data_IF_012276338667
#
_entry.id   IF_012276338667
#
_cell.length_a   1.000
_cell.length_b   1.000
_cell.length_c   1.000
_cell.angle_alpha   90.00
_cell.angle_beta   90.00
_cell.angle_gamma   90.00
#
_symmetry.space_group_name_H-M   'P 1'
#
loop_
_entity.id
_entity.type
_entity.pdbx_description
1 polymer ?
#
# COMPACT_ATOMS: atom_id res chain seq x y z
N UNK A 1 -23.35 -37.22 23.66
CA UNK A 1 -23.92 -38.53 23.86
C UNK A 1 -24.41 -39.49 23.06
N UNK A 2 -23.86 -40.49 23.15
CA UNK A 2 -24.27 -41.46 21.94
C UNK A 2 -26.23 -42.12 21.95
N UNK A 3 -26.55 -42.10 20.90
CA UNK A 3 -28.39 -43.05 20.84
C UNK A 3 -28.20 -44.00 19.45
N UNK A 4 -29.03 -44.97 20.01
CA UNK A 4 -29.27 -45.64 18.79
C UNK A 4 -30.50 -45.34 18.03
N UNK A 5 -30.24 -45.31 16.67
CA UNK A 5 -30.97 -45.17 15.87
C UNK A 5 -30.88 -46.10 14.74
N UNK A 6 -31.76 -47.18 14.84
CA UNK A 6 -31.85 -47.66 13.81
C UNK A 6 -31.42 -49.30 14.36
N UNK A 7 -30.35 -49.45 13.32
CA UNK A 7 -29.33 -50.93 14.01
C UNK A 7 -27.75 -50.35 13.95
N UNK A 8 -27.62 -49.12 14.51
CA UNK A 8 -26.19 -48.74 14.63
C UNK A 8 -26.51 -47.04 15.99
N UNK A 9 -25.39 -47.27 16.47
CA UNK A 9 -25.56 -45.93 16.86
C UNK A 9 -24.99 -44.77 16.61
N UNK A 10 -25.56 -43.38 17.13
CA UNK A 10 -24.79 -42.12 16.77
C UNK A 10 -24.55 -41.09 17.86
N UNK A 11 -23.65 -40.45 17.17
CA UNK A 11 -23.30 -39.33 17.96
C UNK A 11 -24.72 -37.94 18.00
N UNK A 12 -25.03 -38.17 18.96
CA UNK A 12 -26.32 -36.53 19.20
C UNK A 12 -25.88 -35.58 20.21
N UNK A 13 -25.22 -34.60 19.87
CA UNK A 13 -24.77 -33.15 20.73
C UNK A 13 -24.99 -32.60 20.23
N UNK A 14 -25.23 -31.53 21.07
CA UNK A 14 -25.54 -29.47 20.66
C UNK A 14 -24.49 -28.80 20.29
N UNK A 15 -24.78 -28.03 19.14
CA UNK A 15 -23.57 -27.39 19.04
C UNK A 15 -23.29 -25.96 19.75
N UNK A 16 -21.86 -25.96 20.15
CA UNK A 16 -21.84 -24.69 21.43
C UNK A 16 -22.07 -23.58 20.91
N UNK A 17 -22.86 -22.75 22.06
CA UNK A 17 -22.93 -20.99 21.24
C UNK A 17 -21.72 -20.58 20.40
N UNK A 18 -20.41 -20.97 20.87
CA UNK A 18 -19.75 -20.45 20.10
C UNK A 18 -19.52 -20.34 18.48
N UNK A 19 -19.93 -21.80 18.16
CA UNK A 19 -20.14 -21.75 16.38
C UNK A 19 -21.39 -21.59 15.98
N UNK A 20 -22.57 -21.16 16.62
CA UNK A 20 -23.28 -20.89 15.72
C UNK A 20 -23.66 -19.72 14.94
N UNK A 21 -22.42 -19.13 14.27
CA UNK A 21 -22.27 -17.77 13.38
C UNK A 21 -21.99 -19.24 12.13
N UNK A 22 -21.64 -20.22 12.31
CA UNK A 22 -21.20 -21.22 11.08
C UNK A 22 -21.79 -22.36 10.83
N UNK A 23 -22.49 -22.61 11.74
CA UNK A 23 -23.19 -23.64 11.94
C UNK A 23 -24.19 -23.96 12.51
N UNK A 24 -25.50 -23.60 11.20
CA UNK A 24 -26.74 -23.32 11.17
C UNK A 24 -27.62 -24.46 11.96
N UNK A 25 -27.01 -25.58 12.26
CA UNK A 25 -27.72 -26.50 13.00
C UNK A 25 -27.92 -27.00 14.30
N UNK A 26 -28.67 -26.42 15.21
CA UNK A 26 -28.79 -27.01 16.80
C UNK A 26 -27.70 -28.34 17.21
N UNK A 27 -28.48 -29.15 16.55
CA UNK A 27 -27.29 -30.41 17.28
C UNK A 27 -26.76 -31.02 15.98
N UNK A 28 -26.06 -31.72 16.38
CA UNK A 28 -24.96 -32.85 14.98
C UNK A 28 -25.94 -34.30 15.43
N UNK A 29 -25.88 -34.66 14.46
CA UNK A 29 -26.41 -36.21 14.28
C UNK A 29 -25.55 -37.11 13.27
N UNK A 30 -24.55 -37.91 14.13
CA UNK A 30 -23.39 -38.88 12.75
C UNK A 30 -23.50 -40.27 13.16
N UNK A 31 -24.01 -40.80 12.18
CA UNK A 31 -23.57 -42.41 12.40
C UNK A 31 -22.53 -43.07 12.60
N UNK A 32 -22.22 -43.32 13.87
CA UNK A 32 -21.00 -44.39 14.26
C UNK A 32 -20.79 -45.63 13.90
N UNK A 33 -21.78 -46.22 12.63
CA UNK A 33 -21.38 -47.41 11.86
C UNK A 33 -20.95 -48.36 13.34
N UNK A 34 -21.28 -48.73 13.92
CA UNK A 34 -21.71 -49.60 14.49
C UNK A 34 -22.90 -49.88 15.91
N UNK A 35 -23.21 -51.31 16.03
CA UNK A 35 -24.17 -51.55 16.86
C UNK A 35 -23.71 -52.08 18.50
N UNK A 36 -22.03 -51.97 18.95
CA UNK A 36 -21.72 -52.21 19.79
C UNK A 36 -21.24 -50.80 20.65
N UNK A 37 -22.47 -50.42 21.51
CA UNK A 37 -21.72 -49.69 22.84
C UNK A 37 -20.59 -49.10 23.14
N UNK A 38 -20.09 -50.35 23.43
CA UNK A 38 -18.47 -49.44 23.98
C UNK A 38 -17.56 -49.23 22.50
N UNK A 39 -17.82 -49.92 21.73
CA UNK A 39 -17.16 -48.99 20.36
C UNK A 39 -17.68 -47.76 19.75
N UNK A 40 -18.91 -47.75 20.00
CA UNK A 40 -19.50 -46.11 19.87
C UNK A 40 -19.08 -45.31 20.53
N UNK A 41 -18.96 -45.50 21.67
CA UNK A 41 -18.35 -44.24 22.86
C UNK A 41 -16.84 -43.56 22.54
N UNK A 42 -16.07 -45.03 22.34
CA UNK A 42 -14.48 -44.66 21.79
C UNK A 42 -14.60 -43.90 20.34
N UNK A 43 -15.29 -44.05 19.33
CA UNK A 43 -15.50 -43.54 17.91
C UNK A 43 -16.41 -42.03 18.44
N UNK A 44 -17.16 -42.07 19.58
CA UNK A 44 -18.20 -41.04 19.54
C UNK A 44 -17.01 -39.07 20.23
N UNK A 45 -16.10 -39.70 20.52
CA UNK A 45 -15.15 -38.83 21.06
C UNK A 45 -13.91 -38.43 19.91
N UNK A 46 -13.73 -39.44 19.12
CA UNK A 46 -12.84 -38.83 17.78
C UNK A 46 -13.95 -38.16 16.69
N UNK A 47 -14.83 -38.89 17.06
CA UNK A 47 -15.95 -38.11 15.99
C UNK A 47 -16.19 -36.27 16.47
N UNK A 48 -15.99 -36.43 17.40
CA UNK A 48 -16.59 -35.06 18.43
C UNK A 48 -15.19 -33.50 18.27
N UNK A 49 -14.16 -34.49 18.13
CA UNK A 49 -12.91 -33.56 18.31
C UNK A 49 -12.56 -32.76 16.59
N UNK A 50 -13.33 -34.18 15.74
CA UNK A 50 -12.70 -33.91 14.17
C UNK A 50 -14.09 -32.38 13.83
N UNK A 51 -15.28 -32.45 14.33
CA UNK A 51 -16.26 -31.16 14.38
C UNK A 51 -16.14 -30.06 15.17
N UNK A 52 -15.03 -30.30 16.75
CA UNK A 52 -14.95 -29.31 17.04
C UNK A 52 -13.26 -28.62 16.05
N UNK A 53 -12.24 -29.17 15.77
CA UNK A 53 -11.34 -28.66 14.96
C UNK A 53 -11.79 -28.36 13.81
N UNK A 54 -13.13 -28.68 12.83
CA UNK A 54 -13.75 -28.09 11.92
C UNK A 54 -14.44 -27.09 12.01
N UNK A 55 -14.89 -26.60 13.11
CA UNK A 55 -15.44 -25.33 13.50
C UNK A 55 -14.46 -24.49 14.06
N UNK A 56 -13.53 -24.47 14.50
CA UNK A 56 -12.37 -24.34 15.08
C UNK A 56 -12.03 -23.48 13.66
N UNK A 57 -11.45 -24.17 12.54
CA UNK A 57 -10.86 -23.54 11.42
C UNK A 57 -11.60 -22.66 10.99
N UNK A 58 -12.83 -23.25 10.53
CA UNK A 58 -14.18 -22.01 10.01
C UNK A 58 -13.68 -21.10 10.95
N UNK A 59 -13.98 -20.93 12.31
CA UNK A 59 -13.91 -19.65 13.35
C UNK A 59 -12.63 -18.86 12.62
N UNK A 60 -11.72 -19.65 12.92
CA UNK A 60 -10.16 -19.17 12.49
C UNK A 60 -10.13 -18.03 11.42
N UNK A 61 -10.96 -18.49 10.30
CA UNK A 61 -11.16 -17.99 9.16
C UNK A 61 -10.26 -19.26 8.50
N UNK A 62 -10.92 -19.87 7.60
CA UNK A 62 -10.09 -21.20 6.98
C UNK A 62 -9.02 -20.96 5.24
N UNK A 63 -8.97 -19.46 5.18
CA UNK A 63 -8.99 -18.70 4.44
C UNK A 63 -7.08 -19.09 4.17
N UNK A 64 -5.95 -19.38 5.43
CA UNK A 64 -4.68 -19.49 5.67
C UNK A 64 -4.33 -21.16 5.31
N UNK A 65 -5.27 -21.86 6.30
CA UNK A 65 -5.21 -23.33 5.65
C UNK A 65 -5.76 -23.84 4.04
N UNK A 66 -6.67 -22.78 3.45
CA UNK A 66 -7.56 -23.33 2.05
C UNK A 66 -6.36 -23.09 0.92
N UNK A 67 -5.49 -21.89 1.44
CA UNK A 67 -4.37 -21.31 0.61
C UNK A 67 -3.11 -21.98 0.61
N UNK A 68 -2.77 -22.70 1.73
CA UNK A 68 -1.74 -23.95 1.86
C UNK A 68 -2.07 -24.99 0.91
N UNK A 69 -3.34 -25.35 0.96
CA UNK A 69 -3.97 -26.50 0.14
C UNK A 69 -3.66 -26.42 -1.20
N UNK A 70 -4.25 -25.37 -1.73
CA UNK A 70 -3.93 -24.63 -2.83
C UNK A 70 -2.70 -24.60 -3.66
N UNK A 71 -1.96 -24.31 -2.75
CA UNK A 71 -0.39 -24.20 -2.63
C UNK A 71 -0.26 -25.38 -3.06
N UNK A 72 -0.23 -26.20 -2.32
CA UNK A 72 0.49 -27.64 -2.13
C UNK A 72 -0.29 -28.51 -3.27
N UNK A 73 -1.42 -28.38 -3.50
CA UNK A 73 -2.20 -28.94 -4.98
C UNK A 73 -1.17 -28.61 -5.85
N UNK A 74 -1.01 -26.93 -6.12
CA UNK A 74 -0.52 -26.91 -7.47
C UNK A 74 0.92 -27.69 -7.57
N UNK A 75 1.73 -27.75 -6.32
CA UNK A 75 3.22 -28.28 -6.24
C UNK A 75 2.94 -29.66 -6.60
N UNK A 76 1.67 -30.13 -6.04
CA UNK A 76 1.61 -31.65 -6.40
C UNK A 76 1.60 -31.99 -7.83
N UNK A 77 0.51 -30.98 -8.85
CA UNK A 77 0.11 -31.62 -9.85
C UNK A 77 1.63 -31.08 -10.69
N UNK A 78 2.72 -29.87 -10.00
CA UNK A 78 3.85 -30.10 -11.27
C UNK A 78 4.44 -30.88 -10.97
N UNK A 79 5.34 -31.45 -9.31
CA UNK A 79 5.19 -32.81 -9.33
C UNK A 79 5.17 -33.91 -11.06
N UNK A 80 3.80 -33.85 -10.97
CA UNK A 80 3.59 -35.12 -11.81
C UNK A 80 3.53 -34.06 -13.34
N UNK A 81 3.97 -33.06 -13.61
CA UNK A 81 4.16 -32.82 -15.00
C UNK A 81 3.38 -31.56 -15.43
N UNK A 82 2.27 -31.83 -14.45
CA UNK A 82 1.35 -30.69 -14.89
C UNK A 82 1.26 -29.46 -14.39
N UNK A 83 0.84 -28.42 -15.06
CA UNK A 83 0.43 -27.23 -14.91
C UNK A 83 -1.34 -27.32 -13.52
N UNK A 84 -1.10 -26.92 -12.78
CA UNK A 84 -2.76 -27.15 -12.13
C UNK A 84 -4.08 -25.83 -13.20
N UNK A 85 -4.70 -26.52 -13.03
CA UNK A 85 -6.09 -26.13 -13.92
C UNK A 85 -7.25 -26.24 -13.20
N UNK A 86 -8.25 -25.90 -12.50
CA UNK A 86 -9.46 -25.98 -12.11
C UNK A 86 -10.28 -26.61 -12.74
N UNK A 87 -10.65 -27.40 -12.46
CA UNK A 87 -11.71 -28.41 -12.71
C UNK A 87 -12.83 -27.91 -13.67
N UNK A 88 -13.23 -26.87 -14.45
CA UNK A 88 -13.95 -26.97 -15.73
C UNK A 88 -12.94 -26.23 -16.66
N UNK A 89 -11.76 -25.52 -16.34
CA UNK A 89 -10.33 -25.60 -17.24
C UNK A 89 -10.07 -27.30 -17.76
N UNK A 90 -9.73 -28.25 -16.83
CA UNK A 90 -9.52 -29.31 -17.11
C UNK A 90 -10.67 -29.83 -17.79
N UNK A 91 -11.89 -30.21 -17.74
CA UNK A 91 -13.00 -30.51 -18.44
C UNK A 91 -12.89 -30.20 -20.25
N UNK A 92 -12.24 -28.69 -20.54
CA UNK A 92 -12.13 -28.18 -21.29
C UNK A 92 -10.71 -28.48 -21.79
N UNK A 93 -10.14 -29.59 -22.07
CA UNK A 93 -8.66 -29.92 -22.50
C UNK A 93 -8.95 -31.00 -23.39
N UNK A 94 -8.11 -30.96 -24.13
CA UNK A 94 -8.30 -32.42 -25.38
C UNK A 94 -8.02 -33.46 -24.75
N UNK A 95 -9.05 -34.56 -25.46
CA UNK A 95 -9.00 -35.61 -24.50
C UNK A 95 -7.87 -36.44 -24.02
N UNK A 96 -6.95 -36.21 -25.15
CA UNK A 96 -5.68 -36.85 -24.33
C UNK A 96 -5.19 -36.50 -23.54
N UNK A 97 -5.06 -34.87 -23.33
CA UNK A 97 -4.44 -34.21 -22.27
C UNK A 97 -5.46 -34.46 -20.47
N UNK A 98 -6.45 -35.11 -20.76
CA UNK A 98 -7.58 -35.14 -19.65
C UNK A 98 -6.90 -36.54 -19.29
N UNK A 99 -6.69 -37.96 -20.24
CA UNK A 99 -6.73 -39.17 -20.01
C UNK A 99 -5.44 -39.44 -19.49
N UNK A 100 -4.51 -38.30 -20.20
CA UNK A 100 -2.90 -38.32 -19.33
C UNK A 100 -3.28 -38.19 -17.78
N UNK A 101 -3.86 -36.76 -17.22
CA UNK A 101 -4.01 -36.71 -16.48
C UNK A 101 -4.44 -37.46 -14.91
N UNK A 102 -5.40 -38.46 -16.02
CA UNK A 102 -5.94 -39.25 -15.04
C UNK A 102 -4.97 -40.58 -14.84
N UNK A 103 -4.75 -40.85 -15.58
CA UNK A 103 -3.03 -41.93 -15.35
C UNK A 103 -2.26 -41.34 -14.56
N UNK A 104 -2.19 -39.96 -14.40
CA UNK A 104 -0.93 -39.88 -13.55
C UNK A 104 -1.56 -39.64 -11.99
N UNK A 105 -2.65 -39.84 -12.14
CA UNK A 105 -3.13 -40.28 -10.21
C UNK A 105 -3.23 -41.43 -9.77
N UNK A 106 -1.85 -41.38 -8.79
CA UNK A 106 -2.01 -42.52 -7.70
C UNK A 106 -2.84 -43.34 -7.09
N UNK A 107 -2.91 -44.50 -7.26
CA UNK A 107 -3.15 -45.78 -6.68
C UNK A 107 -3.09 -46.13 -5.64
N UNK A 108 -3.50 -45.73 -4.76
CA UNK A 108 -3.09 -45.94 -3.11
C UNK A 108 -2.83 -47.72 -2.56
N UNK A 109 -2.48 -48.39 -1.55
CA UNK A 109 -2.15 -49.29 -1.66
C UNK A 109 -3.92 -50.10 -1.01
N UNK A 110 -4.81 -49.28 -1.00
CA UNK A 110 -6.06 -49.65 -0.55
C UNK A 110 -6.96 -49.94 -2.19
N UNK A 111 -6.15 -50.05 -2.88
CA UNK A 111 -6.84 -49.86 -4.75
C UNK A 111 -7.83 -48.88 -4.95
N UNK A 112 -7.61 -47.53 -4.44
CA UNK A 112 -8.54 -46.43 -4.54
C UNK A 112 -7.34 -45.16 -4.61
N UNK A 113 -8.09 -44.64 -5.84
CA UNK A 113 -7.34 -42.74 -6.27
C UNK A 113 -6.42 -42.22 -4.79
N UNK A 114 -5.42 -41.64 -5.36
CA UNK A 114 -5.50 -40.33 -4.16
C UNK A 114 -5.87 -39.54 -4.27
N UNK A 115 -6.83 -39.20 -3.19
CA UNK A 115 -7.29 -37.53 -3.11
C UNK A 115 -7.06 -36.52 -3.44
N UNK A 116 -5.87 -36.31 -3.00
CA UNK A 116 -5.15 -35.06 -2.85
C UNK A 116 -4.27 -34.57 -4.02
N UNK A 117 -3.82 -35.82 -4.40
CA UNK A 117 -3.36 -35.97 -5.73
C UNK A 117 -4.21 -35.80 -6.74
N UNK A 118 -5.51 -36.90 -6.64
CA UNK A 118 -6.38 -36.46 -7.88
C UNK A 118 -6.86 -34.77 -7.81
N UNK A 119 -6.95 -34.31 -6.28
CA UNK A 119 -7.42 -33.04 -6.66
C UNK A 119 -6.98 -32.06 -7.25
N UNK A 120 -5.44 -32.50 -7.24
CA UNK A 120 -4.30 -31.48 -7.72
C UNK A 120 -4.20 -31.67 -9.06
N UNK A 121 -4.42 -33.10 -10.02
CA UNK A 121 -4.01 -32.93 -11.02
C UNK A 121 -5.60 -32.63 -11.95
N UNK A 122 -6.24 -33.09 -11.16
CA UNK A 122 -7.51 -32.85 -11.73
C UNK A 122 -8.55 -31.78 -11.79
N UNK A 123 -8.27 -30.65 -10.78
CA UNK A 123 -8.58 -29.65 -10.45
C UNK A 123 -9.12 -29.46 -9.37
N UNK A 124 -9.89 -30.27 -8.68
CA UNK A 124 -10.47 -30.70 -7.62
C UNK A 124 -9.98 -29.91 -6.36
N UNK A 125 -8.84 -29.32 -5.96
CA UNK A 125 -8.73 -28.86 -5.30
C UNK A 125 -9.45 -26.98 -5.02
N UNK A 126 -10.41 -27.21 -4.59
CA UNK A 126 -11.20 -25.74 -4.86
C UNK A 126 -10.01 -24.66 -4.12
N UNK A 127 -9.91 -23.93 -5.20
CA UNK A 127 -9.40 -22.30 -4.45
C UNK A 127 -10.14 -21.97 -3.38
N UNK A 128 -9.87 -22.08 -2.41
CA UNK A 128 -9.87 -20.93 -1.24
C UNK A 128 -10.47 -20.05 -1.94
N UNK A 129 -11.86 -19.35 -1.64
CA UNK A 129 -11.94 -18.21 -2.38
C UNK A 129 -11.51 -17.03 -1.23
N UNK A 130 -10.16 -16.84 -2.10
CA UNK A 130 -9.03 -15.44 -1.48
C UNK A 130 -9.72 -14.38 -1.74
N UNK A 131 -10.14 -13.62 -0.76
CA UNK A 131 -11.43 -12.56 -0.69
C UNK A 131 -10.63 -11.42 -1.03
N UNK A 132 -10.76 -10.38 -0.80
CA UNK A 132 -10.29 -9.21 -0.88
C UNK A 132 -9.52 -8.92 0.03
N UNK A 133 -10.25 -9.03 1.69
CA UNK A 133 -9.43 -8.71 2.88
C UNK A 133 -8.38 -9.91 2.82
N UNK A 134 -8.04 -10.76 2.38
CA UNK A 134 -6.90 -11.73 2.89
C UNK A 134 -6.32 -11.54 1.39
N UNK A 135 -6.82 -11.11 0.16
CA UNK A 135 -6.19 -10.73 -0.52
C UNK A 135 -4.81 -9.05 -0.14
N UNK A 136 -5.21 -8.31 -0.14
CA UNK A 136 -4.53 -7.14 0.76
C UNK A 136 -4.08 -8.31 1.69
N UNK A 137 -3.65 -8.81 3.17
CA UNK A 137 -3.13 -9.29 3.95
C UNK A 137 -2.04 -10.08 3.17
N UNK A 138 -1.88 -10.96 2.21
CA UNK A 138 -0.96 -11.14 1.33
C UNK A 138 -0.08 -10.39 0.25
N UNK A 139 -0.70 -9.19 0.09
CA UNK A 139 -0.13 -8.34 -0.83
C UNK A 139 1.12 -7.46 -0.04
N UNK A 140 1.18 -7.43 1.76
CA UNK A 140 2.28 -7.31 2.17
C UNK A 140 3.40 -8.02 2.31
N UNK A 141 3.17 -9.38 2.09
CA UNK A 141 4.73 -9.77 2.19
C UNK A 141 5.11 -9.92 0.57
N UNK A 142 3.94 -10.40 -0.35
CA UNK A 142 4.27 -9.99 -1.89
C UNK A 142 4.76 -8.77 -2.59
N UNK A 143 4.30 -7.73 -2.22
CA UNK A 143 4.97 -6.75 -2.18
C UNK A 143 6.34 -6.07 -1.82
N UNK A 144 6.90 -7.23 -0.33
CA UNK A 144 8.08 -6.53 -0.30
C UNK A 144 9.18 -5.82 -0.61
N UNK A 145 9.96 -6.23 -1.76
CA UNK A 145 10.79 -5.63 -3.02
C UNK A 145 10.15 -4.14 -2.44
N UNK A 146 8.91 -3.82 -2.79
CA UNK A 146 8.59 -2.23 -3.02
C UNK A 146 9.18 -1.35 -1.94
N UNK A 147 9.57 -1.95 -0.52
CA UNK A 147 9.32 -1.05 0.86
C UNK A 147 9.99 -1.19 0.97
N UNK A 148 11.31 -1.83 0.68
CA UNK A 148 13.09 -2.14 1.01
C UNK A 148 13.67 -0.40 0.80
N UNK A 149 14.23 -0.13 1.96
CA UNK A 149 14.79 1.28 2.21
C UNK A 149 13.81 2.37 2.58
N UNK A 150 12.30 1.73 3.12
CA UNK A 150 11.46 2.94 3.34
C UNK A 150 11.60 2.92 4.91
N UNK A 151 11.48 4.20 5.05
CA UNK A 151 10.98 4.57 7.14
C UNK A 151 9.48 3.83 7.40
N UNK A 152 9.64 3.82 8.30
CA UNK A 152 8.39 3.64 9.12
C UNK A 152 7.51 4.78 8.57
N UNK A 153 7.65 5.98 8.35
CA UNK A 153 7.00 6.97 7.90
C UNK A 153 6.53 6.78 6.57
N UNK A 154 7.14 6.19 5.90
CA UNK A 154 7.31 5.90 4.54
C UNK A 154 6.05 4.77 4.12
N UNK A 155 6.66 3.70 4.80
CA UNK A 155 5.50 2.58 5.13
C UNK A 155 4.08 2.56 5.44
N UNK A 156 3.99 3.63 6.45
CA UNK A 156 2.30 3.78 7.08
C UNK A 156 1.84 4.93 5.61
N UNK A 157 2.20 5.68 5.29
CA UNK A 157 1.83 6.15 4.17
C UNK A 157 1.71 5.52 2.69
N UNK A 158 2.73 4.35 2.25
CA UNK A 158 2.30 3.27 1.02
C UNK A 158 1.06 2.44 1.65
N UNK A 159 1.09 1.96 3.15
CA UNK A 159 0.03 1.39 2.99
C UNK A 159 -1.29 1.72 3.30
N UNK A 160 -1.23 2.70 3.95
CA UNK A 160 -2.82 3.47 4.06
C UNK A 160 -3.15 3.38 3.41
N UNK A 161 -3.47 3.92 1.66
CA UNK A 161 -3.80 4.48 0.74
C UNK A 161 -4.71 2.66 0.21
N UNK A 162 -3.73 2.24 0.15
CA UNK A 162 -4.49 0.42 -0.11
C UNK A 162 -5.13 0.24 0.86
N UNK A 163 -5.35 -0.02 2.34
CA UNK A 163 -6.10 -0.39 3.00
C UNK A 163 -7.25 0.57 2.78
N UNK A 164 -7.27 1.81 2.54
CA UNK A 164 -8.30 2.75 2.10
C UNK A 164 -9.22 2.01 1.16
N UNK A 165 -8.14 1.56 0.19
CA UNK A 165 -9.06 1.35 -1.51
C UNK A 165 -9.47 -0.09 -1.03
N UNK A 166 -9.35 -0.92 -0.42
CA UNK A 166 -9.78 -1.98 0.02
C UNK A 166 -10.91 -2.03 0.97
N UNK A 167 -10.74 -1.12 1.93
CA UNK A 167 -11.65 -1.08 2.93
C UNK A 167 -13.14 -0.37 2.45
N UNK A 168 -13.19 0.89 1.27
CA UNK A 168 -13.79 1.38 0.35
C UNK A 168 -14.39 0.35 -0.58
N UNK A 169 -13.99 -0.54 -1.19
CA UNK A 169 -14.45 -1.81 -1.90
C UNK A 169 -15.07 -2.35 -1.02
N UNK A 170 -14.80 -3.22 0.15
CA UNK A 170 -16.00 -3.80 0.64
C UNK A 170 -16.64 -3.21 1.23
N UNK A 171 -16.89 -2.19 1.19
CA UNK A 171 -17.98 -1.05 2.25
C UNK A 171 -19.04 -0.90 1.61
N UNK A 172 -18.92 -0.78 0.00
CA UNK A 172 -19.39 -0.53 -1.37
C UNK A 172 -20.55 -2.33 -1.82
N UNK A 173 -19.18 -2.85 -2.06
CA UNK A 173 -19.81 -4.15 -2.64
C UNK A 173 -19.94 -5.76 -2.12
N UNK A 174 -19.02 -5.49 -0.86
CA UNK A 174 -18.72 -7.05 0.51
C UNK A 174 -17.27 -7.49 0.19
N UNK A 175 -16.93 -8.24 1.14
CA UNK A 175 -15.94 -9.17 1.21
C UNK A 175 -15.85 -10.32 0.11
N UNK A 176 -16.16 -9.84 -0.83
CA UNK A 176 -16.00 -11.56 -2.07
C UNK A 176 -14.54 -11.91 -1.76
N UNK A 177 -14.90 -13.44 -2.97
CA UNK A 177 -13.66 -13.88 -3.39
C UNK A 177 -12.96 -12.99 -4.53
N UNK A 178 -11.58 -13.23 -5.05
CA UNK A 178 -10.65 -11.92 -5.90
C UNK A 178 -11.50 -12.76 -7.34
N UNK A 179 -11.56 -13.61 -7.32
CA UNK A 179 -12.06 -14.86 -8.75
C UNK A 179 -13.96 -14.49 -9.07
N UNK A 180 -14.02 -13.98 -7.59
CA UNK A 180 -15.77 -13.68 -8.25
C UNK A 180 -15.78 -12.05 -8.17
N UNK A 181 -15.31 -11.28 -8.57
CA UNK A 181 -15.48 -9.70 -8.72
C UNK A 181 -15.83 -9.91 -10.07
N UNK A 182 -17.03 -9.61 -10.16
CA UNK A 182 -17.53 -8.84 -11.59
C UNK A 182 -17.22 -7.23 -12.03
N UNK A 183 -17.17 -7.64 -13.71
CA UNK A 183 -17.41 -6.16 -14.10
C UNK A 183 -18.49 -4.70 -13.30
N UNK A 184 -19.87 -5.82 -12.97
CA UNK A 184 -21.34 -5.58 -12.65
C UNK A 184 -20.40 -4.39 -10.91
N UNK A 185 -19.72 -5.16 -10.20
CA UNK A 185 -18.90 -5.03 -9.06
C UNK A 185 -18.23 -3.62 -9.17
N UNK A 186 -17.33 -3.49 -10.11
CA UNK A 186 -16.46 -2.84 -10.40
C UNK A 186 -17.14 -1.64 -10.49
N UNK A 187 -18.45 -1.53 -11.38
CA UNK A 187 -18.95 -0.74 -11.79
C UNK A 187 -20.01 -0.08 -11.08
N UNK A 188 -20.37 -0.25 -10.13
CA UNK A 188 -21.30 -0.36 -8.35
C UNK A 188 -20.20 0.76 -7.80
N UNK A 189 -18.73 0.27 -7.64
CA UNK A 189 -17.31 0.62 -7.17
C UNK A 189 -17.25 2.22 -7.87
N UNK A 190 -17.68 2.05 -8.68
CA UNK A 190 -17.21 3.14 -9.82
C UNK A 190 -18.35 4.32 -9.47
N UNK A 191 -19.61 3.95 -9.41
CA UNK A 191 -20.62 4.90 -9.22
C UNK A 191 -20.70 5.73 -8.02
N UNK A 192 -20.50 4.67 -6.74
CA UNK A 192 -20.01 5.05 -5.54
C UNK A 192 -19.16 6.42 -5.43
N UNK A 193 -18.28 6.44 -6.59
CA UNK A 193 -16.98 7.16 -6.15
C UNK A 193 -17.81 8.35 -7.04
N UNK A 194 -18.51 8.30 -7.93
CA UNK A 194 -19.42 8.99 -9.04
C UNK A 194 -20.00 9.87 -8.37
N UNK A 195 -20.76 9.29 -7.45
CA UNK A 195 -21.87 10.28 -6.75
C UNK A 195 -21.11 10.78 -5.40
N UNK A 196 -19.79 10.87 -5.01
CA UNK A 196 -18.72 11.48 -3.91
C UNK A 196 -18.55 12.65 -4.84
N UNK A 197 -17.79 12.42 -6.07
CA UNK A 197 -17.41 13.92 -6.94
C UNK A 197 -18.33 14.45 -7.56
N UNK A 198 -19.52 14.22 -7.89
CA UNK A 198 -20.89 14.77 -8.22
C UNK A 198 -21.80 15.77 -6.88
N UNK A 199 -21.12 15.38 -5.99
CA UNK A 199 -21.59 16.29 -4.52
C UNK A 199 -20.64 17.18 -4.06
N UNK A 200 -18.86 16.82 -4.86
CA UNK A 200 -18.26 18.00 -4.55
C UNK A 200 -17.26 17.20 -3.29
N UNK A 201 -17.67 16.29 -2.83
CA UNK A 201 -17.12 15.91 -1.46
C UNK A 201 -15.04 15.47 -2.00
N UNK A 202 -15.10 14.42 -3.08
CA UNK A 202 -13.74 14.22 -3.25
C UNK A 202 -13.51 14.32 -5.03
N UNK A 203 -12.25 14.94 -4.80
CA UNK A 203 -11.94 15.59 -6.62
C UNK A 203 -11.28 14.21 -7.38
N UNK A 204 -11.70 14.16 -8.52
CA UNK A 204 -11.79 12.66 -9.33
C UNK A 204 -10.10 12.06 -9.65
N UNK A 205 -9.43 12.93 -8.82
CA UNK A 205 -8.15 12.71 -9.05
C UNK A 205 -7.84 11.34 -7.35
N UNK A 206 -8.68 12.01 -6.80
CA UNK A 206 -8.87 11.10 -5.30
C UNK A 206 -9.12 9.44 -5.38
N UNK A 207 -10.27 9.72 -6.06
CA UNK A 207 -11.32 8.72 -6.67
C UNK A 207 -10.05 7.79 -7.68
N UNK A 208 -9.63 8.53 -8.70
CA UNK A 208 -8.58 7.25 -9.67
C UNK A 208 -7.23 6.67 -8.80
N UNK A 209 -6.61 7.56 -7.67
CA UNK A 209 -6.03 6.72 -7.05
C UNK A 209 -6.37 5.64 -5.95
N UNK A 210 -7.89 6.05 -5.50
CA UNK A 210 -8.41 4.70 -4.96
C UNK A 210 -8.54 3.54 -5.41
N UNK A 211 -8.92 3.59 -6.68
CA UNK A 211 -8.88 2.79 -8.41
C UNK A 211 -7.59 1.86 -8.20
N UNK A 212 -6.80 2.71 -8.68
CA UNK A 212 -5.51 2.55 -8.46
C UNK A 212 -4.62 1.49 -7.76
N UNK A 213 -4.56 2.13 -6.24
CA UNK A 213 -4.19 1.52 -5.24
C UNK A 213 -5.19 0.23 -4.94
N UNK A 214 -6.52 -0.25 -5.07
CA UNK A 214 -7.19 -1.37 -5.36
C UNK A 214 -6.68 -1.96 -6.22
N UNK A 215 -6.90 -1.66 -7.53
CA UNK A 215 -6.08 -2.78 -8.89
C UNK A 215 -4.58 -3.45 -8.50
N UNK A 216 -3.82 -2.32 -7.88
CA UNK A 216 -2.42 -2.67 -7.85
C UNK A 216 -2.40 -3.51 -6.42
N UNK A 217 -3.38 -4.13 -5.58
CA UNK A 217 -3.45 -4.96 -4.44
C UNK A 217 -3.90 -6.09 -5.29
N UNK A 218 -5.10 -6.22 -6.41
CA UNK A 218 -5.62 -7.48 -6.81
C UNK A 218 -4.41 -7.91 -7.99
N UNK A 219 -3.90 -7.23 -9.11
CA UNK A 219 -3.23 -7.56 -9.87
C UNK A 219 -2.17 -8.13 -9.13
N UNK A 220 -1.27 -7.15 -8.44
CA UNK A 220 -0.41 -8.29 -7.56
C UNK A 220 -0.45 -9.45 -6.96
N UNK A 221 -1.58 -9.76 -6.21
CA UNK A 221 -1.57 -11.30 -5.60
C UNK A 221 -1.91 -11.55 -6.78
N UNK A 222 -2.81 -11.58 -7.87
CA UNK A 222 -3.08 -12.63 -9.40
C UNK A 222 -1.73 -12.88 -9.64
N UNK A 223 -0.73 -12.27 -9.98
CA UNK A 223 0.28 -12.43 -10.62
C UNK A 223 1.73 -12.84 -9.99
N UNK A 224 1.56 -12.75 -8.49
CA UNK A 224 2.36 -13.20 -7.82
C UNK A 224 2.54 -14.72 -7.15
N UNK A 225 0.53 -15.41 -7.11
CA UNK A 225 0.53 -16.52 -6.75
C UNK A 225 0.17 -16.85 -8.41
N UNK A 226 0.09 -16.39 -9.13
CA UNK A 226 -0.42 -16.94 -10.74
C UNK A 226 -2.00 -17.36 -10.59
N UNK A 227 -2.93 -17.04 -10.03
CA UNK A 227 -4.20 -17.70 -10.23
C UNK A 227 -4.47 -17.35 -11.84
N UNK A 228 -3.98 -16.38 -12.41
CA UNK A 228 -4.58 -16.76 -13.88
C UNK A 228 -6.20 -15.80 -14.41
N UNK A 229 -6.47 -14.83 -13.34
CA UNK A 229 -7.88 -14.38 -12.82
C UNK A 229 -7.80 -13.15 -14.23
N UNK A 230 -8.91 -12.97 -14.39
CA UNK A 230 -9.24 -11.99 -15.44
C UNK A 230 -9.95 -11.64 -14.83
N UNK A 231 -9.19 -10.01 -14.39
CA UNK A 231 -9.96 -8.93 -13.47
C UNK A 231 -10.52 -7.98 -14.13
N UNK A 232 -11.69 -7.19 -13.70
CA UNK A 232 -12.27 -6.62 -14.71
C UNK A 232 -12.48 -4.94 -13.57
N UNK A 233 -10.32 -5.04 -14.11
CA UNK A 233 -10.10 -3.55 -13.40
C UNK A 233 -10.02 -1.93 -14.87
N UNK A 234 -10.46 -2.55 -16.06
CA UNK A 234 -9.67 -2.06 -17.37
C UNK A 234 -11.03 -0.79 -17.46
N UNK A 235 -10.86 0.31 -17.86
CA UNK A 235 -11.73 1.65 -17.94
C UNK A 235 -12.33 2.80 -16.81
N UNK A 236 -11.68 2.09 -15.72
CA UNK A 236 -12.63 2.26 -14.34
C UNK A 236 -12.57 3.92 -14.40
N UNK A 237 -11.41 4.68 -14.74
CA UNK A 237 -10.97 6.00 -14.06
C UNK A 237 -11.65 6.93 -14.96
N UNK A 238 -11.71 8.04 -14.05
CA UNK A 238 -13.20 9.32 -14.24
C UNK A 238 -11.66 9.82 -15.46
N UNK A 239 -12.33 10.81 -16.17
CA UNK A 239 -11.02 12.02 -17.25
C UNK A 239 -10.62 13.06 -15.61
N UNK A 240 -9.91 13.61 -16.05
CA UNK A 240 -9.29 14.48 -15.12
C UNK A 240 -9.60 15.35 -14.93
N UNK A 241 -9.89 16.14 -14.62
CA UNK A 241 -10.23 17.84 -13.74
C UNK A 241 -8.98 18.63 -14.65
N UNK A 242 -9.03 19.95 -14.43
CA UNK A 242 -8.08 20.60 -14.44
C UNK A 242 -7.25 20.43 -12.89
N UNK A 243 -5.93 20.00 -13.49
CA UNK A 243 -4.79 20.42 -12.32
C UNK A 243 -3.90 20.83 -11.72
N UNK A 244 -5.16 21.38 -10.50
CA UNK A 244 -4.93 22.71 -9.69
C UNK A 244 -3.37 23.16 -9.33
N UNK A 245 -2.99 23.70 -10.22
CA UNK A 245 -1.49 24.16 -9.83
C UNK A 245 -1.58 24.72 -8.59
N UNK A 246 -0.58 24.55 -7.49
CA UNK A 246 -0.23 25.08 -6.34
C UNK A 246 0.30 26.58 -6.61
N UNK A 247 -0.48 27.73 -6.55
CA UNK A 247 0.36 29.05 -6.68
C UNK A 247 1.65 29.48 -6.07
N UNK A 248 2.96 29.75 -6.48
CA UNK A 248 4.66 30.19 -5.83
C UNK A 248 4.07 31.46 -4.56
N UNK A 249 4.67 31.43 -3.78
CA UNK A 249 4.63 32.28 -3.11
C UNK A 249 5.48 33.49 -3.83
N UNK A 250 5.31 34.69 -4.14
CA UNK A 250 5.75 35.64 -4.32
C UNK A 250 6.86 36.24 -3.30
N UNK A 251 8.18 36.52 -3.89
CA UNK A 251 9.47 37.21 -2.88
C UNK A 251 9.03 38.30 -2.01
N UNK A 252 8.08 38.97 -2.33
CA UNK A 252 7.71 39.93 -2.06
C UNK A 252 6.74 39.85 -0.53
N UNK A 253 6.00 38.63 -0.99
CA UNK A 253 5.29 38.24 0.26
C UNK A 253 5.81 37.45 1.68
N UNK A 254 6.98 36.31 0.79
CA UNK A 254 7.98 35.76 1.53
C UNK A 254 8.67 36.78 2.43
N UNK A 255 9.79 38.28 2.06
CA UNK A 255 9.90 39.24 2.95
C UNK A 255 9.31 39.77 4.03
N UNK A 256 8.12 40.59 3.12
CA UNK A 256 7.27 41.49 4.02
C UNK A 256 6.56 40.53 5.37
N UNK A 257 5.65 39.45 4.77
CA UNK A 257 4.81 38.46 5.37
C UNK A 257 5.40 37.36 6.29
N UNK A 258 5.78 36.59 5.65
CA UNK A 258 6.36 35.25 6.09
C UNK A 258 7.90 35.63 7.23
N UNK A 259 8.56 36.52 6.60
CA UNK A 259 10.19 36.75 7.19
C UNK A 259 10.31 37.95 8.11
N UNK A 260 8.59 38.48 8.31
CA UNK A 260 8.47 39.95 8.86
C UNK A 260 8.45 39.34 10.63
N UNK A 261 9.52 40.14 11.38
CA UNK A 261 9.48 40.19 13.05
C UNK A 261 8.15 39.55 13.22
N UNK A 262 8.46 38.38 14.09
CA UNK A 262 7.50 37.92 14.98
C UNK A 262 6.33 36.90 14.46
N UNK A 263 6.52 36.79 12.92
CA UNK A 263 5.08 36.91 11.64
C UNK A 263 5.15 34.98 12.30
N UNK A 264 6.20 34.52 12.77
CA UNK A 264 6.06 33.32 12.95
C UNK A 264 6.25 33.05 14.27
N UNK A 265 6.18 33.69 15.27
CA UNK A 265 6.34 33.36 16.78
C UNK A 265 5.74 32.65 17.25
N UNK A 266 4.58 32.35 17.05
CA UNK A 266 3.80 31.11 17.62
C UNK A 266 3.80 30.00 17.16
N UNK A 267 4.54 29.49 16.04
CA UNK A 267 5.09 28.25 15.19
C UNK A 267 5.94 27.85 16.22
N UNK A 268 5.66 26.42 16.37
CA UNK A 268 7.20 25.84 17.03
C UNK A 268 8.48 26.09 16.20
N UNK A 269 9.18 26.26 16.85
CA UNK A 269 10.82 26.57 16.70
C UNK A 269 11.12 25.56 15.43
N UNK A 270 10.97 23.55 15.42
CA UNK A 270 11.43 23.35 14.36
C UNK A 270 10.48 23.73 13.20
N UNK A 271 9.05 24.15 13.22
CA UNK A 271 8.43 23.68 12.24
C UNK A 271 9.08 25.52 11.49
N UNK A 272 8.72 26.20 12.25
CA UNK A 272 9.84 27.33 11.75
C UNK A 272 10.89 27.62 11.22
N UNK A 273 11.69 26.92 11.80
CA UNK A 273 13.19 26.27 11.05
C UNK A 273 13.30 25.84 9.72
N UNK A 274 12.32 25.04 9.90
CA UNK A 274 11.58 24.23 8.73
C UNK A 274 11.25 24.87 6.99
N UNK A 275 10.25 25.68 7.75
CA UNK A 275 9.28 26.82 6.90
C UNK A 275 10.79 27.69 6.41
N UNK A 276 11.52 28.58 7.22
CA UNK A 276 12.80 29.11 6.70
C UNK A 276 13.87 28.80 5.87
N UNK A 277 14.26 27.40 5.99
CA UNK A 277 14.93 26.17 5.02
C UNK A 277 14.57 26.55 3.82
N UNK A 278 13.00 26.11 4.03
CA UNK A 278 12.24 25.92 2.69
C UNK A 278 12.49 27.03 1.83
N UNK A 279 12.70 28.38 2.40
CA UNK A 279 12.80 29.82 1.39
C UNK A 279 13.51 29.56 0.59
N UNK A 280 15.54 29.28 0.40
CA UNK A 280 16.15 29.61 0.02
C UNK A 280 16.68 28.19 -0.20
N UNK A 281 15.94 27.13 -0.51
CA UNK A 281 16.40 25.59 -0.61
C UNK A 281 15.67 24.64 -2.01
N UNK A 282 14.18 25.59 -1.71
CA UNK A 282 13.47 24.52 -2.28
C UNK A 282 13.19 23.23 -1.82
N UNK A 283 13.73 23.05 -1.23
CA UNK A 283 13.49 21.82 -0.73
C UNK A 283 11.89 21.35 -0.52
N UNK A 284 12.06 19.72 -0.66
CA UNK A 284 10.58 19.29 -0.14
C UNK A 284 10.37 18.86 1.71
N UNK A 285 9.46 19.50 1.92
CA UNK A 285 9.48 19.58 3.27
C UNK A 285 9.57 18.70 4.02
N UNK A 286 9.29 16.89 3.54
CA UNK A 286 9.85 15.71 3.64
C UNK A 286 11.29 15.54 3.79
N UNK A 287 11.93 16.57 2.74
CA UNK A 287 13.65 16.26 2.52
C UNK A 287 14.00 17.16 3.94
N UNK A 288 13.42 18.66 4.33
CA UNK A 288 14.11 19.32 5.62
C UNK A 288 13.98 18.41 6.79
N UNK A 289 12.78 18.03 7.05
CA UNK A 289 12.28 17.32 8.18
C UNK A 289 12.97 16.16 8.57
N UNK A 290 13.89 15.59 7.19
CA UNK A 290 14.44 14.64 7.61
C UNK A 290 16.14 14.93 7.90
N UNK A 291 16.12 15.62 7.77
CA UNK A 291 17.67 16.23 7.86
C UNK A 291 18.53 16.08 9.41
N UNK A 292 19.90 15.40 9.41
CA UNK A 292 20.58 14.59 10.12
C UNK A 292 22.09 15.66 10.60
N UNK A 293 22.51 15.19 11.54
CA UNK A 293 23.78 16.63 11.33
C UNK A 293 24.53 15.95 10.25
N UNK A 294 24.40 14.92 9.81
CA UNK A 294 25.65 13.74 8.97
C UNK A 294 25.10 15.18 7.57
N UNK A 295 23.89 15.46 7.39
CA UNK A 295 23.54 15.97 6.15
C UNK A 295 23.76 17.22 6.09
N UNK A 296 24.59 18.35 7.25
CA UNK A 296 24.20 19.62 7.41
C UNK A 296 25.46 19.83 7.93
N UNK A 297 25.92 20.98 6.70
CA UNK A 297 27.61 20.85 6.85
C UNK A 297 27.51 23.11 7.02
N UNK A 298 27.68 23.25 8.50
CA UNK A 298 27.52 24.68 8.32
C UNK A 298 29.19 25.48 8.85
N UNK A 299 30.11 24.50 8.85
CA UNK A 299 31.43 25.09 9.61
C UNK A 299 32.10 24.82 7.87
N UNK A 300 32.02 25.45 6.93
CA UNK A 300 32.91 25.16 5.70
C UNK A 300 32.94 26.28 4.59
N UNK A 301 33.27 26.13 3.59
CA UNK A 301 33.67 27.52 2.94
C UNK A 301 32.33 27.71 2.39
N UNK A 302 31.55 26.66 1.69
CA UNK A 302 30.23 26.98 1.25
C UNK A 302 29.42 26.10 2.01
N UNK A 303 28.47 26.75 3.18
CA UNK A 303 27.46 25.86 4.01
C UNK A 303 26.42 25.57 2.87
N UNK A 304 26.14 24.41 3.69
CA UNK A 304 24.85 23.26 2.50
C UNK A 304 24.64 22.20 3.47
N UNK A 305 23.50 22.05 2.66
CA UNK A 305 22.79 20.48 3.13
C UNK A 305 23.31 19.68 2.34
N UNK A 306 23.18 18.22 2.45
CA UNK A 306 22.71 16.99 1.17
C UNK A 306 21.90 16.50 1.73
N UNK A 307 20.81 16.35 0.37
CA UNK A 307 20.02 15.17 0.68
C UNK A 307 20.27 13.82 0.35
N UNK A 308 19.98 13.16 1.23
CA UNK A 308 20.48 11.45 0.94
C UNK A 308 19.52 10.67 1.62
N UNK A 309 19.65 9.54 1.29
CA UNK A 309 18.92 8.27 2.01
C UNK A 309 19.06 7.52 3.30
N UNK A 310 19.40 8.47 4.09
CA UNK A 310 19.73 8.39 5.31
C UNK A 310 18.55 7.87 6.15
N UNK A 311 18.22 6.18 6.65
CA UNK A 311 16.87 5.80 7.21
C UNK A 311 16.20 5.59 6.55
N UNK A 312 15.94 6.27 4.96
CA UNK A 312 14.46 6.20 4.56
C UNK A 312 15.26 6.10 2.45
N UNK A 313 13.81 5.63 1.98
CA UNK A 313 14.20 5.68 0.56
C UNK A 313 13.55 7.03 -0.06
N UNK A 314 14.87 7.74 -0.92
CA UNK A 314 14.06 9.20 -1.78
C UNK A 314 13.50 8.59 -2.60
N UNK A 315 12.48 9.81 -3.34
CA UNK A 315 11.64 9.75 -4.30
C UNK A 315 12.03 9.12 -5.42
N UNK A 316 13.72 9.75 -5.77
CA UNK A 316 13.52 9.35 -7.27
C UNK A 316 15.29 9.05 -6.94
N UNK A 317 15.84 8.37 -7.87
CA UNK A 317 17.62 8.72 -8.20
C UNK A 317 18.15 10.35 -7.98
N UNK A 318 17.11 11.01 -8.86
CA UNK A 318 18.24 12.39 -8.63
C UNK A 318 17.71 13.73 -7.75
N UNK A 319 16.68 12.82 -6.73
CA UNK A 319 16.91 13.30 -5.40
C UNK A 319 17.94 13.82 -4.66
N UNK A 320 18.70 12.49 -4.70
CA UNK A 320 19.84 13.07 -4.03
C UNK A 320 20.74 14.00 -5.14
N UNK A 321 21.04 15.25 -3.99
CA UNK A 321 21.73 16.16 -4.33
C UNK A 321 22.26 17.03 -3.26
N UNK A 322 23.39 17.96 -3.13
CA UNK A 322 23.68 19.03 -2.27
C UNK A 322 22.77 20.53 -2.93
N UNK A 323 22.42 21.21 -1.76
CA UNK A 323 21.94 22.59 -1.79
C UNK A 323 22.41 23.61 -1.07
N UNK A 324 23.26 24.45 -1.78
CA UNK A 324 24.09 25.77 -0.78
C UNK A 324 22.88 26.68 -0.19
N UNK A 325 23.34 26.84 1.19
CA UNK A 325 22.57 27.79 2.44
C UNK A 325 23.03 29.40 2.15
N UNK A 326 21.81 29.95 1.83
CA UNK A 326 22.17 30.95 2.33
C UNK A 326 20.96 31.80 2.72
N UNK A 327 21.21 32.98 2.86
CA UNK A 327 19.89 34.44 3.86
C UNK A 327 19.33 33.13 5.00
N UNK A 328 17.95 33.65 5.24
CA UNK A 328 16.93 32.91 6.16
C UNK A 328 17.39 31.28 6.27
N UNK A 329 17.73 30.51 5.00
CA UNK A 329 17.51 29.33 5.14
C UNK A 329 19.27 28.80 6.46
N UNK A 330 19.90 29.49 6.24
CA UNK A 330 21.16 29.30 6.43
C UNK A 330 21.25 29.97 7.90
N UNK A 331 20.59 30.80 8.51
CA UNK A 331 20.44 31.52 9.93
C UNK A 331 19.57 30.61 10.43
N UNK A 332 18.27 29.82 9.64
CA UNK A 332 17.61 29.22 10.29
C UNK A 332 18.25 27.52 10.85
N UNK A 333 18.95 26.97 9.63
CA UNK A 333 19.91 25.91 10.28
C UNK A 333 21.01 26.22 11.50
N UNK A 334 21.72 27.51 11.22
CA UNK A 334 22.42 27.36 12.43
C UNK A 334 22.26 27.01 14.14
N UNK A 335 20.65 27.55 14.28
CA UNK A 335 20.01 26.96 15.26
C UNK A 335 19.34 25.80 15.39
N UNK A 336 19.67 24.78 14.80
CA UNK A 336 19.40 22.92 14.41
C UNK A 336 20.17 22.49 13.46
N UNK A 337 21.54 22.34 14.16
CA UNK A 337 22.52 21.64 13.32
C UNK A 337 22.29 19.84 13.56
N UNK A 338 21.67 19.59 14.11
CA UNK A 338 21.18 18.38 14.15
C UNK A 338 19.83 17.71 13.35
N UNK A 339 19.43 18.90 12.70
CA UNK A 339 18.04 18.80 12.17
C UNK A 339 16.85 18.67 13.44
N UNK A 340 15.63 18.07 12.95
CA UNK A 340 14.62 18.12 12.89
C UNK A 340 13.44 16.71 13.62
N UNK A 341 14.11 16.72 14.78
CA UNK A 341 13.94 15.23 15.59
C UNK A 341 12.17 15.28 15.54
N UNK A 342 11.76 16.41 15.78
CA UNK A 342 10.17 16.12 16.11
C UNK A 342 9.51 15.74 14.84
N UNK A 343 9.77 16.27 13.82
CA UNK A 343 9.49 15.71 12.32
C UNK A 343 9.87 14.89 11.56
N UNK A 344 11.04 14.46 12.21
CA UNK A 344 12.11 13.11 11.01
C UNK A 344 10.85 12.49 10.92
N UNK A 345 10.25 11.56 11.62
CA UNK A 345 9.27 10.28 11.33
C UNK A 345 7.74 11.22 10.67
N UNK A 346 7.29 12.79 10.71
CA UNK A 346 6.03 13.09 10.37
C UNK A 346 5.93 14.15 9.66
N UNK A 347 6.46 14.03 8.61
CA UNK A 347 6.63 15.16 7.46
C UNK A 347 5.08 15.72 7.42
N UNK A 348 3.99 14.94 7.45
CA UNK A 348 2.48 14.94 7.24
C UNK A 348 2.23 15.91 8.18
N UNK A 349 2.62 15.64 9.05
CA UNK A 349 2.01 16.47 10.46
C UNK A 349 2.99 17.67 10.67
N UNK A 350 4.26 17.98 10.11
CA UNK A 350 4.65 19.35 9.57
C UNK A 350 3.49 19.89 8.65
N UNK A 351 3.29 19.47 7.81
CA UNK A 351 2.40 19.95 6.81
C UNK A 351 1.06 20.71 7.27
N UNK A 352 0.74 19.62 7.96
CA UNK A 352 -0.70 20.04 8.80
C UNK A 352 -0.65 21.15 9.82
N UNK A 353 0.76 21.39 10.48
CA UNK A 353 0.60 22.46 11.57
C UNK A 353 0.94 23.73 11.12
N UNK A 354 2.31 23.53 10.02
CA UNK A 354 2.07 24.53 9.53
C UNK A 354 1.10 25.43 8.17
N UNK A 355 0.65 24.68 7.55
CA UNK A 355 -0.92 24.97 6.69
C UNK A 355 -1.74 25.48 7.26
N UNK A 356 -1.90 24.82 8.92
CA UNK A 356 -3.15 25.44 9.61
C UNK A 356 -2.49 27.01 10.44
N UNK A 357 -1.81 27.09 10.19
CA UNK A 357 -0.34 28.20 11.25
C UNK A 357 -0.71 29.43 10.05
N UNK A 358 -0.13 28.64 9.20
CA UNK A 358 -0.27 30.05 7.62
C UNK A 358 -2.03 30.24 7.78
N UNK A 359 -3.13 29.68 7.35
CA UNK A 359 -4.25 30.09 7.07
C UNK A 359 -4.64 30.46 8.43
N UNK A 360 -4.59 30.35 9.90
CA UNK A 360 -5.34 31.04 10.76
C UNK A 360 -4.87 32.43 11.17
N UNK A 361 -3.29 32.35 10.81
CA UNK A 361 -2.56 33.97 11.05
C UNK A 361 -2.33 34.91 9.63
N UNK A 362 -3.71 34.15 8.75
CA UNK A 362 -3.15 35.54 7.26
C UNK A 362 -1.85 35.61 6.62
N UNK A 363 -1.09 34.36 6.63
CA UNK A 363 0.16 34.41 5.97
C UNK A 363 0.19 33.64 4.42
N UNK A 364 -1.23 33.38 3.73
CA UNK A 364 -1.76 32.43 2.88
C UNK A 364 -1.61 33.76 1.94
N UNK A 365 -0.76 34.12 0.65
CA UNK A 365 -1.21 35.34 -0.24
C UNK A 365 -2.48 34.81 -0.92
N UNK A 366 -2.66 33.75 -1.29
CA UNK A 366 -4.39 33.51 -1.44
C UNK A 366 -4.23 31.88 -0.74
N UNK A 367 -5.96 31.35 -0.72
CA UNK A 367 -6.12 30.33 0.33
C UNK A 367 -5.64 29.00 -0.51
N UNK A 368 -5.28 29.00 -1.62
CA UNK A 368 -4.59 27.78 -2.11
C UNK A 368 -2.89 27.56 -1.78
N UNK A 369 -2.31 28.65 -1.36
CA UNK A 369 -0.96 29.01 -1.12
C UNK A 369 -1.11 27.67 0.43
N UNK A 370 0.78 27.18 0.37
CA UNK A 370 0.55 25.78 1.36
C UNK A 370 2.07 26.03 1.29
N UNK A 371 2.69 25.34 2.44
CA UNK A 371 4.01 25.37 2.81
C UNK A 371 4.89 24.66 1.67
N UNK A 372 4.41 24.02 0.79
CA UNK A 372 4.80 23.69 -0.67
C UNK A 372 5.02 25.17 -1.51
N UNK A 373 4.13 25.61 -1.65
CA UNK A 373 4.09 27.05 -2.21
C UNK A 373 5.67 27.73 -2.31
N UNK A 374 6.42 27.50 -0.92
CA UNK A 374 7.95 28.49 -1.26
C UNK A 374 8.78 27.29 -1.61
N UNK A 375 8.45 26.00 -2.28
CA UNK A 375 9.77 25.54 -3.13
C UNK A 375 8.99 25.87 -4.63
N UNK A 376 7.95 26.10 -4.96
CA UNK A 376 7.25 26.97 -6.34
C UNK A 376 8.46 28.40 -5.94
N UNK A 377 7.50 29.06 -5.49
CA UNK A 377 8.67 30.38 -5.40
C UNK A 377 10.35 30.73 -5.39
N UNK A 378 11.03 29.55 -5.04
CA UNK A 378 12.42 29.73 -5.03
C UNK A 378 12.42 28.71 -6.52
N UNK A 379 11.48 28.26 -7.20
CA UNK A 379 12.38 27.60 -8.69
C UNK A 379 11.83 28.94 -9.78
N UNK A 380 10.72 29.75 -9.25
CA UNK A 380 9.98 30.46 -9.79
C UNK A 380 11.15 32.49 -9.94
N UNK A 381 11.72 32.35 -8.85
CA UNK A 381 12.84 32.87 -8.42
C UNK A 381 13.96 32.58 -9.15
N UNK A 382 14.41 31.81 -9.52
CA UNK A 382 15.53 30.94 -10.02
C UNK A 382 15.77 31.18 -11.29
N UNK A 383 14.37 31.25 -12.11
CA UNK A 383 14.01 31.50 -13.37
C UNK A 383 14.08 32.45 -13.91
N UNK A 384 12.93 33.48 -12.53
CA UNK A 384 13.46 35.12 -13.29
C UNK A 384 15.06 35.36 -12.97
N UNK A 385 15.59 34.98 -12.27
CA UNK A 385 16.98 35.35 -12.70
C UNK A 385 18.08 34.78 -13.69
N UNK A 386 17.56 34.11 -14.85
CA UNK A 386 18.17 33.48 -15.54
C UNK A 386 18.95 32.00 -15.17
N UNK A 387 18.47 31.66 -14.25
CA UNK A 387 19.59 30.35 -14.16
C UNK A 387 19.35 29.24 -14.86
N UNK A 388 20.38 28.78 -15.68
CA UNK A 388 20.14 27.63 -16.41
C UNK A 388 19.42 26.23 -15.94
N UNK A 389 18.21 26.08 -16.72
CA UNK A 389 17.20 24.51 -16.32
C UNK A 389 18.06 23.44 -15.99
N UNK A 390 19.36 23.25 -15.78
CA UNK A 390 20.09 21.94 -15.81
C UNK A 390 20.24 22.27 -14.54
N UNK A 391 20.35 23.62 -13.83
CA UNK A 391 21.06 24.06 -12.04
C UNK A 391 20.04 23.79 -11.65
N UNK A 392 18.81 24.30 -12.14
CA UNK A 392 17.40 24.82 -11.10
C UNK A 392 16.80 23.36 -10.95
N UNK A 393 16.57 22.55 -11.90
CA UNK A 393 16.55 21.02 -11.89
C UNK A 393 17.70 20.23 -10.90
N UNK A 394 18.90 20.52 -10.87
CA UNK A 394 19.57 19.72 -9.86
C UNK A 394 19.31 20.29 -8.29
N UNK A 395 19.20 21.75 -8.66
CA UNK A 395 18.71 22.77 -6.93
C UNK A 395 17.77 21.95 -6.26
N UNK A 396 16.46 21.93 -7.46
CA UNK A 396 15.39 20.64 -7.01
C UNK A 396 15.18 19.33 -7.33
N UNK A 397 16.03 18.71 -7.20
CA UNK A 397 16.20 17.17 -7.70
C UNK A 397 14.91 16.88 -8.49
N UNK A 398 15.20 17.53 -9.61
CA UNK A 398 13.96 17.04 -10.98
C UNK A 398 15.30 16.02 -11.64
N UNK A 399 14.32 15.54 -12.25
CA UNK A 399 14.86 15.01 -13.81
C UNK A 399 14.76 15.38 -14.99
N UNK A 400 15.67 15.56 -15.76
CA UNK A 400 16.27 16.70 -16.70
C UNK A 400 16.20 15.45 -18.17
N UNK A 401 15.29 15.95 -18.99
CA UNK A 401 14.53 14.94 -19.60
C UNK A 401 15.15 15.00 -20.73
N UNK A 402 16.80 16.01 -21.08
CA UNK A 402 17.58 15.56 -22.24
C UNK A 402 18.54 14.76 -21.42
N UNK A 403 20.01 14.57 -22.29
CA UNK A 403 21.28 13.91 -22.08
C UNK A 403 21.77 14.58 -21.53
N UNK A 404 22.77 14.11 -20.36
CA UNK A 404 23.22 14.78 -19.27
C UNK A 404 24.78 14.33 -19.68
N UNK A 405 25.75 16.03 -19.95
CA UNK A 405 27.39 15.58 -20.17
C UNK A 405 27.95 16.15 -19.25
N UNK A 406 28.97 15.85 -18.55
CA UNK A 406 29.83 16.36 -17.75
C UNK A 406 29.06 16.50 -16.31
N UNK A 407 29.98 16.88 -14.82
CA UNK A 407 29.23 16.50 -13.87
C UNK A 407 28.53 17.93 -13.12
N UNK A 408 28.20 18.31 -14.04
CA UNK A 408 27.37 19.58 -13.05
C UNK A 408 27.70 21.59 -12.89
N UNK A 409 27.61 21.82 -12.77
CA UNK A 409 27.87 23.23 -11.48
C UNK A 409 28.41 22.78 -10.51
N UNK A 410 29.53 23.89 -10.11
CA UNK A 410 30.12 23.47 -8.96
C UNK A 410 29.46 24.05 -7.60
N UNK A 411 29.69 23.52 -6.12
CA UNK A 411 28.64 24.12 -5.10
C UNK A 411 28.87 25.29 -5.08
N UNK A 412 30.40 25.97 -5.39
CA UNK A 412 30.55 27.75 -5.17
C UNK A 412 29.79 28.23 -5.81
N UNK A 413 29.34 27.84 -7.27
CA UNK A 413 28.94 28.49 -8.72
C UNK A 413 27.08 28.12 -8.15
N UNK A 414 26.84 26.94 -7.53
CA UNK A 414 25.27 26.82 -7.74
C UNK A 414 24.97 28.00 -6.17
N UNK A 415 26.24 28.53 -5.39
CA UNK A 415 26.17 29.34 -4.29
C UNK A 415 26.07 30.70 -4.99
N UNK A 416 26.48 30.93 -5.38
CA UNK A 416 26.43 32.02 -6.11
C UNK A 416 25.08 32.76 -7.32
N UNK A 417 24.72 31.56 -7.60
CA UNK A 417 23.38 31.62 -8.28
C UNK A 417 22.21 31.77 -7.24
N UNK A 418 22.67 31.36 -6.37
CA UNK A 418 21.23 30.94 -5.33
C UNK A 418 21.43 32.55 -4.56
N UNK A 419 22.65 32.98 -4.34
CA UNK A 419 22.71 34.09 -3.26
C UNK A 419 22.03 35.28 -4.15
N UNK A 420 21.66 35.70 -5.38
CA UNK A 420 21.09 36.18 -6.23
C UNK A 420 19.92 36.25 -6.23
N UNK A 421 18.67 35.47 -5.84
CA UNK A 421 17.77 35.32 -5.70
C UNK A 421 16.93 34.81 -3.63
N UNK A 422 18.37 34.97 -3.09
CA UNK A 422 17.99 34.59 -1.66
C UNK A 422 17.45 35.93 -0.89
N UNK A 423 16.65 35.55 0.35
CA UNK A 423 15.98 36.52 0.87
C UNK A 423 15.92 36.19 2.19
#
# INVERSE_FOLDING_TARGET
MIKMRGKSFQLYKRVPKRYASIESRTFVWLSLHTDSKSLAEGKATGAWSQFIEAWEARLAGDQVDAVKRFDAARELAAVRGFRYLDVGKVANLPLDEIIDRFKAVPITSAGIPDRLEAAAVLGGAGASALTVSAALDLYWTLAADKTLGKSTDQMRRWKNPRIKAVKNFIAVVGDKAISEITGDDMLEFRVWWWDRISAGEVSTNAANKDLIHFGDVLKTVNRMKRLGLVLPLSDLSFKAGEAGTRPPFSAKWITEKLLAPDALARLNDQAEAILKVMVNTGARPSEVAALTSECIRLDCAVPHISIEAVGRQLKSANAKRVIPLTGASLEALRGFPDGFPRYRGSSAGLSAVVNKFLRGNGLCETPDHTLYSLRHGFEDRLLAAGVDERIRRDLLGHALKRERYGSGATLEHMQELVLKVAL
#
